data_IF_463683531325
#
_entry.id   IF_463683531325
#
_cell.length_a   1.000
_cell.length_b   1.000
_cell.length_c   1.000
_cell.angle_alpha   90.00
_cell.angle_beta   90.00
_cell.angle_gamma   90.00
#
_symmetry.space_group_name_H-M   'P 1'
#
loop_
_entity.id
_entity.type
_entity.pdbx_description
1 polymer ?
#
# COMPACT_ATOMS: atom_id res chain seq x y z
N UNK A 1 7.21 22.19 -12.03
CA UNK A 1 7.71 20.38 -11.77
C UNK A 1 6.99 20.82 -9.73
N UNK A 2 6.50 19.66 -9.80
CA UNK A 2 5.86 19.53 -8.44
C UNK A 2 7.40 19.18 -7.45
N UNK A 3 7.71 19.79 -6.52
CA UNK A 3 9.10 19.28 -5.79
C UNK A 3 8.56 17.75 -5.57
N UNK A 4 9.85 16.70 -5.50
CA UNK A 4 9.88 15.50 -5.15
C UNK A 4 9.61 15.28 -3.88
N UNK A 5 10.27 16.34 -3.11
CA UNK A 5 9.41 16.10 -1.67
C UNK A 5 8.60 16.54 -1.36
N UNK A 6 7.70 17.43 -2.18
CA UNK A 6 6.22 17.21 -1.95
C UNK A 6 5.06 16.77 -2.42
N UNK A 7 5.85 15.82 -3.51
CA UNK A 7 5.23 14.56 -3.82
C UNK A 7 5.09 13.58 -3.07
N UNK A 8 6.71 13.02 -2.96
CA UNK A 8 6.33 12.24 -1.63
C UNK A 8 5.72 12.69 -0.07
N UNK A 9 5.79 13.56 0.48
CA UNK A 9 4.82 14.08 1.23
C UNK A 9 3.38 13.40 1.41
N UNK A 10 2.46 13.59 0.12
CA UNK A 10 1.43 13.68 -0.66
C UNK A 10 0.83 12.37 -0.32
N UNK A 11 2.03 11.43 -0.70
CA UNK A 11 1.60 9.96 -1.25
C UNK A 11 2.10 9.15 0.34
N UNK A 12 2.89 9.71 1.12
CA UNK A 12 3.27 9.01 2.13
C UNK A 12 2.03 9.11 3.10
N UNK A 13 1.47 10.53 3.31
CA UNK A 13 0.10 10.56 4.11
C UNK A 13 -0.84 9.70 3.55
N UNK A 14 -0.75 9.20 2.32
CA UNK A 14 -1.92 8.62 1.54
C UNK A 14 -1.48 6.87 2.16
N UNK A 15 -0.61 6.60 1.96
CA UNK A 15 -0.38 5.26 2.38
C UNK A 15 -0.50 5.08 4.07
N UNK A 16 -0.10 6.24 4.56
CA UNK A 16 -0.32 5.96 6.07
C UNK A 16 -1.58 5.62 6.64
N UNK A 17 -2.52 6.60 5.93
CA UNK A 17 -4.00 6.36 5.73
C UNK A 17 -4.43 4.90 5.27
N UNK A 18 -4.01 4.47 4.21
CA UNK A 18 -4.24 3.05 3.98
C UNK A 18 -3.79 1.87 4.50
N UNK A 19 -2.72 2.39 5.36
CA UNK A 19 -2.17 1.79 6.61
C UNK A 19 -2.78 1.46 7.86
N UNK A 20 -3.70 2.48 7.84
CA UNK A 20 -3.85 2.73 9.69
C UNK A 20 -2.69 3.36 10.41
N UNK A 21 -1.96 4.07 10.17
CA UNK A 21 -0.83 4.27 10.84
C UNK A 21 -0.73 5.73 10.52
N UNK A 22 -2.06 6.37 10.53
CA UNK A 22 -1.75 8.09 10.38
C UNK A 22 -2.31 8.50 11.97
N UNK A 23 -1.89 7.82 12.79
CA UNK A 23 -2.72 8.33 14.26
C UNK A 23 -1.75 9.03 15.16
N UNK A 24 -1.91 10.08 15.51
CA UNK A 24 -1.15 11.48 16.18
C UNK A 24 -0.37 11.74 15.47
N UNK A 25 -0.44 12.43 14.15
CA UNK A 25 1.05 12.37 13.08
C UNK A 25 0.81 13.85 12.41
N UNK A 26 2.42 14.36 12.72
CA UNK A 26 2.28 15.93 12.25
C UNK A 26 3.87 16.01 11.41
N UNK A 27 4.03 16.81 10.83
CA UNK A 27 4.79 16.95 9.26
C UNK A 27 5.88 18.19 9.89
N UNK A 28 6.77 18.33 9.59
CA UNK A 28 7.61 19.85 9.82
C UNK A 28 8.84 19.64 8.87
N UNK A 29 8.50 21.28 8.20
CA UNK A 29 9.83 21.29 7.25
C UNK A 29 10.97 21.90 8.54
N UNK A 30 12.44 21.46 7.93
CA UNK A 30 13.30 21.99 8.51
C UNK A 30 13.38 23.39 9.52
N UNK A 31 12.92 24.94 8.46
CA UNK A 31 12.76 25.69 9.52
C UNK A 31 11.94 25.75 10.66
N UNK A 32 10.87 24.72 10.15
CA UNK A 32 9.95 24.82 11.44
C UNK A 32 10.33 23.80 12.64
N UNK A 33 11.22 22.56 12.63
CA UNK A 33 11.61 21.88 13.07
C UNK A 33 12.78 22.71 14.34
N UNK A 34 13.57 23.53 13.04
CA UNK A 34 14.67 24.28 13.80
C UNK A 34 14.34 25.34 15.08
N UNK A 35 12.62 25.73 14.85
CA UNK A 35 12.54 26.74 15.51
C UNK A 35 12.14 26.22 16.77
N UNK A 36 11.99 24.49 17.06
CA UNK A 36 11.28 24.07 18.28
C UNK A 36 12.82 23.62 18.95
N UNK A 37 13.75 23.98 18.22
CA UNK A 37 15.09 24.02 19.35
C UNK A 37 15.65 22.41 20.02
N UNK A 38 14.98 21.15 18.77
CA UNK A 38 15.39 19.71 19.52
C UNK A 38 16.60 19.37 18.89
N UNK A 39 16.92 18.41 19.87
CA UNK A 39 18.50 18.03 19.57
C UNK A 39 18.07 17.15 18.39
N UNK A 40 18.02 16.31 17.66
CA UNK A 40 17.91 15.24 16.82
C UNK A 40 17.41 15.93 15.38
N UNK A 41 17.49 15.50 14.37
CA UNK A 41 17.01 15.41 13.00
C UNK A 41 17.29 17.12 12.56
N UNK A 42 18.09 17.92 12.95
CA UNK A 42 18.59 19.20 12.60
C UNK A 42 18.54 19.58 11.34
N UNK A 43 19.16 18.52 10.35
CA UNK A 43 19.25 18.50 8.83
C UNK A 43 18.53 17.71 8.17
N UNK A 44 17.59 16.87 8.53
CA UNK A 44 16.48 16.55 7.79
C UNK A 44 15.31 17.31 6.95
N UNK A 45 14.83 16.91 5.73
CA UNK A 45 14.55 18.06 4.99
C UNK A 45 12.88 17.74 5.32
N UNK A 46 12.81 16.62 5.66
CA UNK A 46 11.28 16.56 6.37
C UNK A 46 11.09 15.84 7.99
N UNK A 47 10.49 16.37 8.90
CA UNK A 47 10.48 15.43 9.82
C UNK A 47 9.19 15.32 10.30
N UNK A 48 8.63 13.72 10.81
CA UNK A 48 7.52 13.65 11.05
C UNK A 48 7.49 13.04 12.51
N UNK A 49 6.48 13.46 13.15
CA UNK A 49 6.05 13.38 14.74
C UNK A 49 5.13 12.33 15.16
N UNK A 50 4.70 11.38 15.45
CA UNK A 50 3.83 10.36 15.60
C UNK A 50 3.96 9.58 17.16
N UNK A 51 2.82 9.53 17.72
CA UNK A 51 2.53 8.74 19.13
C UNK A 51 1.31 7.59 18.09
N UNK A 52 1.40 7.68 17.43
CA UNK A 52 -0.01 6.47 17.23
C UNK A 52 0.73 5.46 16.35
N UNK A 53 -0.23 4.85 15.31
CA UNK A 53 0.32 3.42 14.42
C UNK A 53 1.66 3.44 13.95
N UNK A 54 2.54 4.56 13.37
CA UNK A 54 3.63 4.59 13.20
C UNK A 54 4.46 4.48 13.83
N UNK A 55 4.53 5.37 15.39
CA UNK A 55 5.18 5.08 16.63
C UNK A 55 5.26 3.97 16.65
N UNK A 56 4.17 3.11 16.97
CA UNK A 56 4.19 1.52 16.99
C UNK A 56 4.83 0.71 15.98
N UNK A 57 4.42 0.91 14.64
CA UNK A 57 5.38 0.12 13.75
C UNK A 57 6.92 0.31 13.93
N UNK A 58 7.36 1.27 14.46
CA UNK A 58 8.54 1.64 14.31
C UNK A 58 9.57 1.52 15.42
N UNK A 59 8.45 1.09 16.86
CA UNK A 59 9.54 1.17 18.15
C UNK A 59 9.76 -0.33 18.95
N UNK A 60 8.40 -0.83 17.95
CA UNK A 60 8.16 -2.69 18.77
C UNK A 60 7.68 -3.28 17.44
N UNK A 61 7.88 -2.90 16.47
CA UNK A 61 7.53 -4.25 15.39
C UNK A 61 8.42 -3.78 13.82
N UNK A 62 9.63 -4.19 14.47
CA UNK A 62 10.62 -3.68 13.31
C UNK A 62 10.99 -4.65 12.24
N UNK A 63 10.48 -5.68 12.92
CA UNK A 63 10.52 -6.76 11.71
C UNK A 63 9.24 -7.08 10.66
N UNK A 64 8.08 -5.83 11.27
CA UNK A 64 6.73 -6.21 10.35
C UNK A 64 7.48 -5.84 8.77
N UNK A 65 7.11 -6.88 7.83
CA UNK A 65 7.16 -6.17 6.40
C UNK A 65 6.77 -4.73 5.87
N UNK A 66 6.11 -4.29 6.91
CA UNK A 66 5.94 -2.30 6.68
C UNK A 66 6.63 -1.76 6.74
N UNK A 67 8.08 -2.21 7.54
CA UNK A 67 8.96 -1.31 7.67
C UNK A 67 9.86 -1.44 6.57
N UNK A 68 10.23 -2.64 5.58
CA UNK A 68 10.63 -2.46 4.39
C UNK A 68 9.63 -2.14 3.59
N UNK A 69 8.12 -2.18 3.42
CA UNK A 69 7.44 -1.43 2.51
C UNK A 69 7.85 -0.15 2.57
N UNK A 70 7.80 1.11 3.77
CA UNK A 70 8.01 2.48 3.94
C UNK A 70 9.59 2.50 3.51
N UNK A 71 10.32 1.19 3.88
CA UNK A 71 12.00 2.08 3.63
C UNK A 71 11.61 2.09 1.47
N UNK A 72 11.71 1.09 0.98
CA UNK A 72 11.53 0.72 -0.51
C UNK A 72 10.88 1.80 -0.96
N UNK A 73 10.11 2.50 -0.19
CA UNK A 73 8.49 3.43 -0.77
C UNK A 73 9.32 5.08 -1.00
N UNK A 74 10.09 5.12 0.41
CA UNK A 74 11.03 6.63 0.65
C UNK A 74 11.96 6.52 -0.65
N UNK A 75 12.64 5.24 -0.61
CA UNK A 75 13.79 5.14 -1.71
C UNK A 75 13.08 5.28 -3.17
N UNK A 76 12.20 5.01 -3.28
CA UNK A 76 11.73 5.38 -4.44
C UNK A 76 11.77 6.37 -5.17
N UNK A 77 11.30 7.43 -4.13
CA UNK A 77 11.16 8.89 -4.63
C UNK A 77 13.06 9.31 -3.98
N UNK A 78 13.67 8.69 -3.81
CA UNK A 78 14.71 9.43 -3.41
C UNK A 78 15.30 9.68 -2.41
N UNK A 79 14.87 9.28 -1.58
CA UNK A 79 14.72 9.28 0.10
C UNK A 79 15.06 8.53 0.86
N UNK A 80 15.47 8.25 2.28
CA UNK A 80 15.52 7.28 3.04
C UNK A 80 15.23 8.08 4.70
N UNK A 81 14.99 7.21 5.95
CA UNK A 81 14.36 8.33 6.98
C UNK A 81 15.65 7.21 8.08
N UNK A 82 15.06 8.18 9.28
CA UNK A 82 16.39 7.35 10.08
C UNK A 82 14.91 8.62 11.53
N UNK A 83 15.33 7.56 13.23
CA UNK A 83 14.64 8.25 13.83
C UNK A 83 15.77 8.62 14.86
N UNK A 84 14.74 9.67 14.97
CA UNK A 84 15.61 10.84 16.38
C UNK A 84 15.34 10.32 17.78
N UNK A 85 14.27 10.76 18.13
CA UNK A 85 13.10 10.33 19.42
C UNK A 85 12.46 9.03 19.05
N UNK A 86 12.28 8.66 19.95
CA UNK A 86 10.89 7.46 19.63
C UNK A 86 9.66 7.88 18.90
N UNK A 87 9.67 9.36 19.43
CA UNK A 87 8.68 9.73 18.76
C UNK A 87 8.62 10.58 17.48
N UNK A 88 9.95 10.51 17.21
CA UNK A 88 10.08 11.38 15.37
C UNK A 88 10.62 10.69 14.72
N UNK A 89 10.58 10.70 13.22
CA UNK A 89 11.32 10.33 12.20
C UNK A 89 12.01 11.75 11.46
N UNK A 90 13.22 11.98 10.74
CA UNK A 90 13.73 12.32 9.98
C UNK A 90 13.73 11.91 8.40
N UNK A 91 13.39 12.42 7.47
CA UNK A 91 13.68 12.16 6.16
C UNK A 91 14.23 13.09 5.23
N UNK A 92 15.27 12.49 4.42
CA UNK A 92 16.83 12.89 3.96
C UNK A 92 17.43 12.33 2.36
N UNK A 93 17.41 12.82 1.86
CA UNK A 93 17.78 12.23 0.44
C UNK A 93 18.82 11.34 0.33
N UNK A 94 18.47 10.51 -0.62
CA UNK A 94 19.36 9.68 -0.72
C UNK A 94 20.69 9.80 -2.11
N UNK A 95 22.12 10.23 -1.70
CA UNK A 95 22.92 10.81 -2.50
C UNK A 95 23.09 10.05 -3.89
N UNK A 96 22.89 8.92 -4.07
CA UNK A 96 22.96 8.37 -5.40
C UNK A 96 21.38 8.07 -6.32
N UNK A 97 19.94 8.78 -5.76
CA UNK A 97 19.28 9.14 -6.52
C UNK A 97 19.34 9.56 -8.05
N UNK A 98 18.56 8.71 -8.96
CA UNK A 98 19.03 8.88 -10.21
C UNK A 98 17.77 9.88 -11.05
N UNK A 99 17.77 11.22 -10.77
CA UNK A 99 16.98 12.64 -10.88
C UNK A 99 16.91 12.75 -12.19
N UNK A 100 17.56 11.94 -13.17
CA UNK A 100 16.98 12.14 -14.64
C UNK A 100 15.56 12.49 -15.03
N UNK A 101 15.19 13.16 -16.34
CA UNK A 101 13.81 13.06 -16.65
C UNK A 101 13.77 11.47 -16.72
N UNK A 102 12.27 11.09 -16.82
CA UNK A 102 12.24 10.03 -17.05
C UNK A 102 11.21 10.38 -18.51
N UNK A 103 11.46 8.75 -19.42
CA UNK A 103 10.63 9.24 -21.06
C UNK A 103 9.47 9.20 -20.28
N UNK A 104 8.86 10.02 -21.64
CA UNK A 104 7.16 10.47 -22.02
C UNK A 104 6.54 9.37 -22.27
N UNK A 105 6.95 8.21 -23.10
CA UNK A 105 6.33 7.36 -22.92
C UNK A 105 6.36 6.07 -22.08
N UNK A 106 5.31 5.41 -21.50
CA UNK A 106 5.45 4.77 -20.34
C UNK A 106 6.22 3.34 -20.70
N UNK A 107 5.82 2.85 -22.18
CA UNK A 107 6.84 1.66 -22.13
C UNK A 107 8.23 1.60 -22.10
N UNK A 108 9.04 3.26 -22.54
CA UNK A 108 9.93 3.36 -22.40
C UNK A 108 10.46 3.54 -20.69
N UNK A 109 9.85 3.96 -19.55
CA UNK A 109 9.68 3.69 -18.24
C UNK A 109 10.15 2.25 -18.00
N UNK A 110 9.43 1.13 -19.06
CA UNK A 110 9.92 0.01 -17.83
C UNK A 110 11.13 -0.58 -18.39
N UNK A 111 11.54 0.17 -18.98
CA UNK A 111 13.25 0.10 -18.92
C UNK A 111 14.15 0.26 -18.17
N UNK A 112 13.20 1.70 -17.17
CA UNK A 112 14.34 2.01 -16.08
C UNK A 112 14.93 0.96 -15.10
N UNK A 113 15.76 1.48 -14.52
CA UNK A 113 17.04 0.02 -13.46
C UNK A 113 16.00 0.59 -12.24
N UNK A 114 15.49 1.76 -11.82
CA UNK A 114 14.54 2.02 -10.49
C UNK A 114 13.48 0.85 -10.64
N UNK A 115 13.00 0.55 -11.77
CA UNK A 115 11.61 0.13 -12.35
C UNK A 115 12.32 -1.46 -12.38
N UNK A 116 13.23 -1.84 -12.91
CA UNK A 116 13.86 -3.33 -12.58
C UNK A 116 13.76 -3.68 -11.36
N UNK A 117 14.86 -2.80 -10.80
CA UNK A 117 14.64 -3.04 -9.22
C UNK A 117 13.21 -3.55 -8.52
N UNK A 118 12.58 -2.45 -8.48
CA UNK A 118 11.40 -2.77 -7.90
C UNK A 118 10.55 -4.21 -8.29
N UNK A 119 10.77 -4.38 -9.55
CA UNK A 119 9.71 -5.74 -10.39
C UNK A 119 10.73 -6.96 -9.60
N UNK A 120 12.28 -7.19 -9.58
CA UNK A 120 13.01 -8.16 -9.08
C UNK A 120 12.39 -8.21 -7.48
N UNK A 121 12.53 -6.95 -6.56
CA UNK A 121 11.62 -7.08 -5.19
C UNK A 121 10.59 -7.72 -5.16
N UNK A 122 9.80 -7.36 -5.90
CA UNK A 122 8.15 -7.60 -6.23
C UNK A 122 8.03 -8.89 -6.03
N UNK A 123 8.84 -9.20 -7.41
CA UNK A 123 8.64 -11.07 -7.42
C UNK A 123 9.62 -12.12 -6.59
N UNK A 124 10.75 -11.36 -5.67
CA UNK A 124 11.50 -12.01 -4.64
C UNK A 124 9.90 -12.02 -3.28
N UNK A 125 9.81 -10.98 -3.17
CA UNK A 125 8.75 -11.04 -1.90
C UNK A 125 7.50 -11.79 -2.16
N UNK A 126 7.36 -12.35 -3.53
CA UNK A 126 6.25 -13.41 -3.99
C UNK A 126 6.29 -14.76 -4.01
N UNK A 127 7.71 -15.24 -3.25
CA UNK A 127 8.19 -16.15 -3.48
C UNK A 127 8.69 -16.56 -5.25
N UNK A 128 8.63 -15.54 -6.36
CA UNK A 128 8.66 -16.15 -7.45
C UNK A 128 7.33 -16.88 -8.01
N UNK A 129 6.22 -16.74 -7.56
CA UNK A 129 5.11 -17.32 -8.32
C UNK A 129 4.06 -16.34 -8.29
N UNK A 130 3.04 -16.54 -8.95
CA UNK A 130 2.08 -15.66 -9.05
C UNK A 130 1.18 -15.65 -7.95
N UNK A 131 0.76 -14.51 -7.19
CA UNK A 131 0.00 -14.18 -5.74
C UNK A 131 -1.59 -14.81 -5.54
N UNK A 132 -2.43 -14.79 -6.77
CA UNK A 132 -3.43 -15.20 -7.09
C UNK A 132 -3.56 -16.57 -7.95
N UNK A 133 -2.87 -17.40 -8.06
CA UNK A 133 -2.78 -19.00 -8.67
C UNK A 133 -2.14 -19.56 -7.94
N UNK A 134 -0.82 -18.89 -7.57
CA UNK A 134 0.57 -19.99 -7.32
C UNK A 134 1.30 -20.55 -8.31
N UNK A 135 0.97 -20.63 -8.98
CA UNK A 135 1.19 -20.90 -10.61
C UNK A 135 3.24 -21.03 -10.34
N UNK A 136 4.01 -21.25 -10.60
CA UNK A 136 5.11 -20.77 -11.17
C UNK A 136 5.68 -20.32 -12.17
N UNK A 137 4.69 -19.14 -12.75
CA UNK A 137 5.29 -19.27 -14.61
C UNK A 137 6.43 -18.55 -15.01
N UNK A 138 6.67 -18.49 -16.26
CA UNK A 138 7.33 -17.87 -16.99
C UNK A 138 6.64 -16.83 -18.11
N UNK A 139 6.95 -15.66 -18.49
CA UNK A 139 7.05 -14.81 -17.69
C UNK A 139 5.80 -14.84 -16.35
N UNK A 140 6.47 -14.08 -15.50
CA UNK A 140 5.56 -13.43 -14.12
C UNK A 140 6.12 -12.02 -14.54
N UNK A 141 5.04 -11.22 -14.19
CA UNK A 141 4.45 -9.87 -14.17
C UNK A 141 4.06 -9.11 -13.20
N UNK A 142 4.72 -8.45 -12.84
CA UNK A 142 4.11 -6.68 -12.14
C UNK A 142 3.12 -6.31 -12.47
N UNK A 143 2.15 -6.60 -11.96
CA UNK A 143 0.59 -6.15 -12.39
C UNK A 143 0.48 -4.64 -10.65
N UNK A 144 0.31 -2.81 -11.28
CA UNK A 144 -0.26 -1.75 -10.65
C UNK A 144 -1.86 -2.34 -10.66
N UNK A 145 -2.33 -2.43 -9.51
CA UNK A 145 -4.19 -2.99 -8.79
C UNK A 145 -4.28 -1.37 -8.86
N UNK A 146 -3.74 0.22 -8.60
CA UNK A 146 -4.07 1.20 -8.80
C UNK A 146 -2.95 1.74 -9.74
N UNK A 147 -4.03 2.97 -10.13
CA UNK A 147 -2.48 3.93 -10.58
C UNK A 147 -3.03 5.50 -10.27
N UNK A 148 -2.36 6.45 -9.99
CA UNK A 148 -2.58 7.62 -9.74
C UNK A 148 -1.43 8.55 -10.42
N UNK A 149 -2.30 9.47 -11.34
CA UNK A 149 -1.57 10.30 -12.08
C UNK A 149 -0.28 11.08 -12.14
N UNK A 150 0.82 10.89 -12.55
CA UNK A 150 2.08 11.97 -11.72
C UNK A 150 2.98 11.12 -11.10
N UNK A 151 2.57 9.67 -10.78
CA UNK A 151 3.47 8.76 -10.35
C UNK A 151 4.07 7.72 -11.26
N UNK A 152 5.51 7.53 -11.18
CA UNK A 152 6.49 6.79 -11.92
C UNK A 152 6.35 4.95 -11.19
N UNK A 153 6.56 4.15 -12.23
CA UNK A 153 6.31 2.81 -12.27
C UNK A 153 6.99 2.89 -10.88
N UNK A 154 7.92 3.04 -10.50
CA UNK A 154 8.43 2.22 -9.17
C UNK A 154 8.33 3.12 -7.50
N UNK A 155 7.40 4.23 -8.09
CA UNK A 155 7.22 5.27 -6.65
C UNK A 155 5.69 4.51 -5.92
N UNK A 156 5.41 3.44 -6.38
CA UNK A 156 3.80 2.66 -5.59
C UNK A 156 4.68 1.80 -4.57
N UNK A 157 3.89 1.92 -3.59
CA UNK A 157 4.62 0.62 -2.61
C UNK A 157 3.87 -0.33 -2.75
N UNK A 158 4.36 -1.67 -1.74
CA UNK A 158 4.59 -2.51 -2.22
C UNK A 158 3.05 -3.26 -2.27
N UNK A 159 2.25 -2.66 -1.38
CA UNK A 159 0.31 -3.11 -1.36
C UNK A 159 -0.06 -2.94 -2.65
N UNK A 160 0.03 -1.73 -3.47
CA UNK A 160 -0.45 -1.29 -5.01
C UNK A 160 0.27 -2.48 -6.00
N UNK A 161 1.41 -3.17 -5.40
CA UNK A 161 1.65 -4.13 -6.65
C UNK A 161 1.35 -5.60 -6.47
N UNK A 162 1.39 -6.14 -7.54
CA UNK A 162 1.42 -7.81 -7.49
C UNK A 162 2.02 -8.49 -8.80
N UNK A 163 2.32 -9.52 -8.19
CA UNK A 163 3.35 -10.77 -8.98
C UNK A 163 2.09 -11.42 -9.38
N UNK A 164 1.71 -11.62 -11.16
CA UNK A 164 0.85 -12.57 -11.43
C UNK A 164 1.77 -13.25 -13.20
N UNK A 165 1.36 -14.35 -12.83
CA UNK A 165 1.33 -14.92 -14.02
C UNK A 165 0.64 -14.24 -15.39
N UNK A 166 0.56 -14.45 -16.98
CA UNK A 166 0.36 -13.80 -17.81
C UNK A 166 -1.59 -13.67 -17.56
N UNK A 167 -2.26 -14.88 -17.56
CA UNK A 167 -3.18 -15.44 -17.52
C UNK A 167 -4.27 -14.32 -16.46
N UNK A 168 -3.80 -14.55 -15.03
CA UNK A 168 -4.24 -14.11 -13.91
C UNK A 168 -3.69 -12.21 -13.90
N UNK A 169 -3.02 -12.13 -14.66
CA UNK A 169 -2.70 -10.52 -14.95
C UNK A 169 -3.72 -9.58 -15.76
N UNK A 170 -3.77 -10.47 -17.08
CA UNK A 170 -5.13 -10.06 -17.80
C UNK A 170 -6.53 -10.61 -17.15
N UNK A 171 -6.57 -11.06 -16.57
CA UNK A 171 -8.52 -11.76 -15.84
C UNK A 171 -8.16 -10.02 -14.72
N UNK A 172 -7.23 -9.75 -13.74
CA UNK A 172 -7.46 -8.86 -13.03
C UNK A 172 -7.58 -7.32 -13.50
N UNK A 173 -7.23 -7.39 -14.53
CA UNK A 173 -7.21 -6.10 -15.74
C UNK A 173 -8.67 -6.06 -15.48
N UNK A 174 -9.33 -6.87 -16.04
CA UNK A 174 -11.15 -6.79 -16.26
C UNK A 174 -11.70 -7.20 -14.69
N UNK A 175 -11.47 -7.51 -13.87
CA UNK A 175 -12.02 -7.16 -12.61
C UNK A 175 -11.74 -5.69 -11.59
N UNK A 176 -10.48 -5.45 -11.94
CA UNK A 176 -10.77 -4.12 -11.42
C UNK A 176 -11.30 -3.03 -12.13
N UNK A 177 -11.46 -3.04 -13.54
CA UNK A 177 -12.28 -2.45 -14.72
C UNK A 177 -13.71 -2.73 -14.10
N UNK A 178 -14.24 -3.77 -14.03
CA UNK A 178 -15.68 -4.14 -13.82
C UNK A 178 -16.10 -3.55 -12.67
N UNK A 179 -15.22 -3.46 -11.16
CA UNK A 179 -15.47 -3.09 -9.84
C UNK A 179 -15.21 -1.90 -10.04
N UNK A 180 -14.41 -0.90 -11.27
CA UNK A 180 -14.56 0.53 -10.93
C UNK A 180 -15.86 0.94 -11.68
N UNK A 181 -16.22 0.36 -12.43
CA UNK A 181 -17.73 0.42 -12.92
C UNK A 181 -18.62 0.09 -12.21
N UNK A 182 -18.71 -0.74 -11.44
CA UNK A 182 -19.83 -1.06 -10.81
C UNK A 182 -19.52 0.06 -9.68
N UNK A 183 -18.55 0.62 -9.11
CA UNK A 183 -18.03 1.96 -7.84
C UNK A 183 -18.59 3.58 -8.19
N UNK A 184 -19.31 3.38 -9.70
CA UNK A 184 -19.69 4.54 -10.60
C UNK A 184 -21.17 4.52 -10.05
N UNK A 185 -21.76 3.51 -9.66
CA UNK A 185 -23.16 3.37 -9.15
C UNK A 185 -23.21 3.89 -7.59
N UNK A 186 -22.16 3.90 -7.09
CA UNK A 186 -23.05 4.45 -5.56
C UNK A 186 -22.02 6.22 -5.07
N UNK A 187 -22.91 6.73 -4.79
CA UNK A 187 -22.23 7.97 -4.08
C UNK A 187 -21.65 7.88 -3.10
N UNK A 188 -20.59 8.93 -2.71
CA UNK A 188 -19.13 8.69 -2.10
C UNK A 188 -19.74 7.70 -0.39
N UNK A 189 -20.58 7.70 -0.34
CA UNK A 189 -20.97 7.76 1.85
C UNK A 189 -21.60 6.36 1.34
N UNK A 190 -22.13 5.78 0.26
CA UNK A 190 -22.58 3.98 0.27
C UNK A 190 -21.52 3.19 -0.39
N UNK A 191 -20.46 4.01 -1.45
CA UNK A 191 -19.19 3.49 -1.64
C UNK A 191 -18.17 3.49 -0.23
N UNK A 192 -17.90 4.49 1.07
CA UNK A 192 -17.60 4.32 1.78
C UNK A 192 -18.26 3.04 3.10
N UNK A 193 -19.19 2.73 3.14
CA UNK A 193 -20.18 1.92 3.54
C UNK A 193 -19.92 0.73 2.90
N UNK A 194 -19.66 0.47 2.14
CA UNK A 194 -19.18 -0.74 1.00
C UNK A 194 -18.24 -1.96 1.28
N UNK A 195 -16.96 -0.08 1.25
CA UNK A 195 -15.50 -0.51 1.93
C UNK A 195 -15.53 -0.88 3.19
N UNK A 196 -16.21 0.23 4.32
CA UNK A 196 -15.85 -0.60 5.91
C UNK A 196 -16.63 -1.58 6.10
N UNK A 197 -17.69 -2.18 5.00
CA UNK A 197 -18.65 -3.72 5.08
C UNK A 197 -17.41 -4.62 4.60
N UNK A 198 -16.72 -4.67 3.77
CA UNK A 198 -16.07 -5.56 3.51
C UNK A 198 -14.34 -5.88 4.16
N UNK A 199 -13.92 -4.27 4.73
CA UNK A 199 -12.63 -4.70 5.07
C UNK A 199 -13.37 -5.23 6.90
N UNK A 200 -14.81 -5.38 7.59
CA UNK A 200 -14.90 -5.77 9.00
C UNK A 200 -15.24 -7.23 8.73
N UNK A 201 -15.74 -7.81 7.14
CA UNK A 201 -16.61 -8.79 7.11
C UNK A 201 -14.72 -9.47 6.76
N UNK A 202 -13.94 -9.40 6.18
CA UNK A 202 -12.83 -10.16 5.83
C UNK A 202 -11.57 -9.83 7.31
N UNK A 203 -11.72 -9.06 7.94
CA UNK A 203 -10.79 -8.84 9.49
C UNK A 203 -12.04 -9.81 10.57
N UNK A 204 -13.09 -10.02 10.71
CA UNK A 204 -13.86 -10.52 11.69
C UNK A 204 -14.11 -12.16 11.35
N UNK A 205 -14.31 -12.61 10.17
CA UNK A 205 -14.89 -13.65 9.89
C UNK A 205 -13.75 -14.43 8.78
N UNK A 206 -13.21 -15.37 8.96
CA UNK A 206 -12.90 -16.63 7.93
C UNK A 206 -13.07 -15.92 6.60
N UNK A 207 -12.00 -15.81 5.47
CA UNK A 207 -11.72 -15.51 4.17
C UNK A 207 -13.09 -16.14 3.68
N UNK A 208 -12.83 -17.95 3.26
CA UNK A 208 -13.34 -18.62 2.74
C UNK A 208 -15.02 -18.98 3.11
N UNK A 209 -15.48 -18.29 4.28
CA UNK A 209 -16.84 -18.15 4.52
C UNK A 209 -17.34 -17.22 4.40
N UNK A 210 -16.55 -15.95 4.16
CA UNK A 210 -16.70 -15.07 3.83
C UNK A 210 -17.35 -14.55 2.55
N UNK A 211 -16.30 -15.22 1.71
CA UNK A 211 -16.87 -15.34 0.33
C UNK A 211 -17.45 -16.14 -0.36
N UNK A 212 -18.13 -17.42 0.61
CA UNK A 212 -19.50 -17.97 0.69
C UNK A 212 -20.69 -17.18 0.64
N UNK A 213 -20.60 -16.14 1.88
CA UNK A 213 -21.84 -15.45 1.87
C UNK A 213 -22.25 -14.63 0.50
N UNK A 214 -20.69 -13.95 0.26
CA UNK A 214 -20.82 -13.08 -0.81
C UNK A 214 -21.97 -13.76 -2.47
N UNK A 215 -21.04 -15.38 -2.67
CA UNK A 215 -21.74 -16.26 -3.68
C UNK A 215 -23.34 -16.51 -2.79
N UNK A 216 -23.55 -16.42 -1.84
CA UNK A 216 -25.16 -16.91 -1.74
C UNK A 216 -25.73 -16.01 -1.46
N UNK A 217 -25.73 -14.34 -1.75
CA UNK A 217 -26.75 -13.39 -1.93
C UNK A 217 -27.11 -13.46 -3.36
N UNK A 218 -28.49 -13.63 -2.94
CA UNK A 218 -29.25 -14.20 -4.40
C UNK A 218 -30.76 -14.04 -3.52
N UNK A 219 -31.61 -14.96 -4.92
CA UNK A 219 -32.96 -14.99 -4.47
C UNK A 219 -33.25 -16.11 -3.88
N UNK A 220 -32.30 -16.80 -3.79
CA UNK A 220 -32.18 -18.54 -2.50
C UNK A 220 -32.37 -18.21 -1.22
N UNK A 221 -33.55 -17.67 -0.45
CA UNK A 221 -33.64 -17.13 0.25
C UNK A 221 -32.83 -18.21 1.39
N UNK A 222 -32.63 -19.79 1.11
CA UNK A 222 -32.38 -21.13 2.06
C UNK A 222 -31.04 -21.07 1.41
N UNK A 223 -30.33 -20.89 0.52
CA UNK A 223 -29.34 -20.61 0.54
C UNK A 223 -28.48 -19.44 1.72
N UNK A 224 -28.77 -18.17 1.22
CA UNK A 224 -28.06 -17.13 1.98
C UNK A 224 -28.36 -17.26 3.69
N UNK A 225 -29.63 -17.95 4.00
CA UNK A 225 -29.74 -18.06 5.25
C UNK A 225 -28.74 -19.07 5.85
N UNK A 226 -28.35 -20.31 5.03
CA UNK A 226 -27.24 -21.11 5.34
C UNK A 226 -26.01 -20.81 5.63
N UNK A 227 -25.82 -20.08 4.40
CA UNK A 227 -24.21 -18.97 4.66
C UNK A 227 -24.03 -18.07 5.77
N UNK A 228 -25.41 -17.45 6.02
CA UNK A 228 -25.55 -16.41 7.12
C UNK A 228 -24.75 -17.34 8.61
N UNK A 229 -25.55 -18.57 8.97
CA UNK A 229 -25.46 -19.46 9.59
C UNK A 229 -24.27 -19.68 10.04
N UNK A 230 -23.33 -20.12 8.96
CA UNK A 230 -22.17 -20.82 8.31
C UNK A 230 -21.10 -19.64 8.64
N UNK A 231 -21.21 -18.05 8.33
CA UNK A 231 -20.03 -17.35 8.39
C UNK A 231 -20.24 -17.07 10.05
N UNK A 232 -21.43 -17.18 10.61
CA UNK A 232 -21.40 -16.48 12.11
C UNK A 232 -20.67 -17.54 12.93
N UNK A 233 -20.43 -18.67 12.37
CA UNK A 233 -19.07 -19.64 13.43
C UNK A 233 -17.84 -19.31 13.12
N UNK A 234 -17.74 -18.68 12.34
CA UNK A 234 -16.14 -18.79 11.54
C UNK A 234 -15.53 -17.74 11.94
N UNK A 235 -15.99 -16.76 12.99
CA UNK A 235 -14.70 -15.50 13.44
C UNK A 235 -13.70 -16.07 13.41
N UNK A 236 -12.74 -15.17 13.23
CA UNK A 236 -11.22 -14.88 13.79
C UNK A 236 -11.48 -14.37 14.70
N UNK A 237 -10.08 -14.99 15.68
CA UNK A 237 -9.66 -14.80 16.92
C UNK A 237 -9.05 -13.23 16.84
N UNK A 238 -9.79 -12.48 17.44
CA UNK A 238 -9.37 -10.78 17.41
C UNK A 238 -7.77 -10.86 18.28
N UNK A 239 -7.09 -10.52 16.87
CA UNK A 239 -5.34 -10.85 16.67
C UNK A 239 -4.29 -11.52 16.00
N UNK A 240 -4.99 -12.25 15.31
CA UNK A 240 -4.77 -13.37 14.58
C UNK A 240 -4.67 -12.61 12.60
N UNK A 241 -3.66 -11.49 13.16
CA UNK A 241 -3.27 -10.92 11.38
C UNK A 241 -2.22 -9.90 12.22
#
# INVERSE_FOLDING_TARGET
MADRLDQLRRELIDWLRRNELDGDLSFWTQPEWGRRGEEYLNDARLVITTEGGLFHLLNYAFDNPKVDELQDFLSSFGFWFEMGHAWSIGIYEEDCYDDRPTPSRYADKLTDARWKRKVDVVKAKAGRRCQDCGAIARPLEVHHCWYRYGLEPWQYPFDALRCLCRECHEKRATEDHDFRCLSAEFTWEELARVRECLKRLFHWYDRSAALTLLDAVGPDDAKLAQAVRHLSTQKTEPGAT
#
